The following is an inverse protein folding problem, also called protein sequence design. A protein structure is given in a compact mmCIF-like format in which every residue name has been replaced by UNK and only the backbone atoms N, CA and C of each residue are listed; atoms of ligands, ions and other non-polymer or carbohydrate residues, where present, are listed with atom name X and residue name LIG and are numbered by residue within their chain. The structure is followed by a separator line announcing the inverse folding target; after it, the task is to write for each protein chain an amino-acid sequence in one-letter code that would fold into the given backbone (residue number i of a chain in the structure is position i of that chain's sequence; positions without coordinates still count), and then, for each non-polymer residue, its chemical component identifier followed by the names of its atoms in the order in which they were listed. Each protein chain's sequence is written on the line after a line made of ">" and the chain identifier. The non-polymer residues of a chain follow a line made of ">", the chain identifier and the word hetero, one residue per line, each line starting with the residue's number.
data_IF_603535734697
#
_entry.id   IF_603535734697
#
_cell.length_a   1.000
_cell.length_b   1.000
_cell.length_c   1.000
_cell.angle_alpha   90.00
_cell.angle_beta   90.00
_cell.angle_gamma   90.00
#
_symmetry.space_group_name_H-M   'P 1'
#
loop_
_entity.id
_entity.type
_entity.pdbx_description
1 polymer ?
#
# COMPACT_ATOMS: atom_id res chain seq x y z
N UNK A 1 19.89 -1.20 -7.81
CA UNK A 1 18.54 -1.08 -7.75
C UNK A 1 17.43 -1.12 -8.35
N UNK A 2 17.48 -0.72 -9.30
CA UNK A 2 16.31 -0.92 -10.02
C UNK A 2 16.00 -2.13 -10.88
N UNK A 3 17.05 -3.31 -11.20
CA UNK A 3 17.48 -4.67 -11.44
C UNK A 3 16.84 -5.28 -10.84
N UNK A 4 17.47 -5.53 -9.18
CA UNK A 4 16.40 -6.18 -8.15
C UNK A 4 15.12 -6.00 -7.38
N UNK A 5 15.09 -4.33 -7.81
CA UNK A 5 13.49 -4.15 -7.41
C UNK A 5 12.72 -4.76 -8.71
N UNK A 6 12.90 -4.58 -9.57
CA UNK A 6 12.32 -5.56 -11.08
C UNK A 6 12.11 -7.15 -11.05
N UNK A 7 13.44 -7.72 -10.46
CA UNK A 7 13.25 -8.93 -9.91
C UNK A 7 12.06 -9.54 -9.03
N UNK A 8 12.08 -8.58 -8.36
CA UNK A 8 11.41 -8.54 -7.03
C UNK A 8 9.87 -8.92 -7.41
N UNK A 9 9.76 -7.70 -8.52
CA UNK A 9 8.19 -6.94 -9.09
C UNK A 9 7.85 -8.25 -10.20
N UNK A 10 8.49 -8.81 -10.89
CA UNK A 10 8.93 -10.10 -11.50
C UNK A 10 8.31 -10.81 -11.30
N UNK A 11 8.09 -11.60 -9.85
CA UNK A 11 7.85 -12.71 -9.02
C UNK A 11 6.19 -12.94 -9.31
N UNK A 12 5.39 -11.37 -9.40
CA UNK A 12 3.86 -10.77 -9.82
C UNK A 12 2.91 -11.28 -8.22
N UNK A 13 2.50 -12.66 -8.71
CA UNK A 13 1.46 -13.32 -8.01
C UNK A 13 2.02 -13.78 -6.56
N UNK A 14 2.92 -14.13 -5.84
CA UNK A 14 3.50 -14.47 -5.11
C UNK A 14 4.31 -12.96 -3.98
N UNK A 15 4.72 -12.32 -4.63
CA UNK A 15 5.03 -11.06 -3.84
C UNK A 15 4.00 -10.39 -3.54
N UNK A 16 3.31 -9.87 -4.06
CA UNK A 16 1.45 -9.10 -3.86
C UNK A 16 1.02 -10.03 -3.25
N UNK A 17 1.01 -11.29 -3.16
CA UNK A 17 0.23 -12.32 -2.14
C UNK A 17 0.75 -11.81 -0.56
N UNK A 18 2.12 -12.45 -0.07
CA UNK A 18 2.94 -12.44 0.97
C UNK A 18 2.46 -11.34 1.02
N UNK A 19 2.41 -9.52 0.69
CA UNK A 19 2.75 -8.18 1.17
C UNK A 19 1.12 -8.07 1.38
N UNK A 20 0.00 -8.60 0.70
CA UNK A 20 -1.33 -8.66 1.34
C UNK A 20 -1.38 -9.58 2.68
N UNK A 21 -1.13 -10.63 3.03
CA UNK A 21 -0.95 -11.61 3.69
C UNK A 21 -0.20 -11.12 4.73
N UNK A 22 0.80 -10.55 5.37
CA UNK A 22 1.31 -9.55 6.30
C UNK A 22 0.94 -8.43 6.67
N UNK A 23 0.03 -7.51 5.55
CA UNK A 23 -1.30 -6.49 5.69
C UNK A 23 -2.71 -7.09 6.98
N UNK A 24 -2.99 -8.04 6.36
CA UNK A 24 -3.93 -8.54 6.86
C UNK A 24 -3.33 -9.28 8.04
N UNK A 25 -2.64 -10.35 8.24
CA UNK A 25 -1.95 -10.79 9.57
C UNK A 25 -1.70 -10.19 10.25
N UNK A 26 -1.04 -8.74 9.96
CA UNK A 26 -0.85 -7.40 10.86
C UNK A 26 -2.16 -6.88 11.62
N UNK A 27 -3.00 -6.90 11.05
CA UNK A 27 -4.33 -6.51 11.99
C UNK A 27 -5.11 -7.57 12.04
N UNK A 28 -5.22 -8.99 12.07
CA UNK A 28 -5.61 -9.47 12.94
C UNK A 28 -5.05 -9.62 14.16
N UNK A 29 -3.99 -9.65 14.31
CA UNK A 29 -2.75 -9.86 15.36
C UNK A 29 -3.17 -8.26 16.43
N UNK A 30 -3.13 -7.25 15.74
CA UNK A 30 -3.82 -6.03 16.64
C UNK A 30 -5.27 -6.33 17.38
N UNK A 31 -6.30 -7.44 16.57
CA UNK A 31 -7.27 -7.18 17.16
C UNK A 31 -7.76 -8.57 18.15
N UNK A 32 -6.49 -9.64 17.82
CA UNK A 32 -6.57 -11.03 18.80
C UNK A 32 -5.95 -10.91 19.62
N UNK A 33 -4.61 -9.75 19.36
CA UNK A 33 -3.49 -10.50 20.38
C UNK A 33 -3.57 -8.88 21.11
N UNK A 34 -3.47 -8.78 22.91
CA UNK A 34 -3.62 -7.83 23.34
C UNK A 34 -2.59 -7.37 24.30
N UNK A 35 -1.33 -7.92 23.91
CA UNK A 35 0.21 -7.52 24.87
C UNK A 35 1.03 -7.30 23.48
N UNK A 36 2.35 -6.94 24.05
CA UNK A 36 3.57 -6.35 23.57
C UNK A 36 3.50 -6.91 21.92
N UNK A 37 2.99 -8.36 21.94
CA UNK A 37 3.85 -9.27 20.83
C UNK A 37 2.61 -8.63 20.16
N UNK A 38 1.13 -7.88 19.73
CA UNK A 38 0.61 -7.33 18.59
C UNK A 38 1.19 -6.13 18.15
N UNK A 39 2.10 -5.25 19.49
CA UNK A 39 2.75 -3.80 19.02
C UNK A 39 3.96 -4.55 17.88
N UNK A 40 4.47 -5.61 18.54
CA UNK A 40 5.65 -5.71 17.45
C UNK A 40 5.38 -6.18 16.35
N UNK A 41 4.33 -7.05 15.68
CA UNK A 41 3.80 -7.43 15.15
C UNK A 41 3.06 -5.95 14.39
N UNK A 42 2.69 -5.22 14.68
CA UNK A 42 1.94 -4.25 13.84
C UNK A 42 3.28 -2.95 13.58
N UNK A 43 4.66 -3.23 14.13
CA UNK A 43 5.76 -2.40 13.68
C UNK A 43 6.52 -3.38 12.57
N UNK A 44 6.47 -4.30 12.70
CA UNK A 44 6.65 -4.84 11.20
C UNK A 44 5.68 -4.99 10.30
N UNK A 45 4.56 -5.09 10.48
CA UNK A 45 3.70 -4.77 9.37
C UNK A 45 3.66 -3.45 9.02
N UNK A 46 4.26 -2.66 9.75
CA UNK A 46 4.96 -1.34 8.78
C UNK A 46 6.07 -1.44 8.77
N UNK A 47 7.00 -1.63 8.38
CA UNK A 47 8.28 -1.87 8.18
C UNK A 47 7.87 -2.86 6.62
N UNK A 48 7.26 -3.73 7.03
CA UNK A 48 7.03 -4.99 5.54
C UNK A 48 6.10 -3.45 4.26
N UNK A 49 4.83 -3.19 5.00
CA UNK A 49 4.56 -1.79 4.33
C UNK A 49 5.41 -1.20 3.37
N UNK A 50 6.31 -0.19 4.62
CA UNK A 50 7.01 0.28 3.78
C UNK A 50 8.41 0.11 2.61
N UNK A 51 8.59 -1.39 2.96
CA UNK A 51 9.71 -2.09 1.75
C UNK A 51 8.73 -1.90 0.84
N UNK A 52 7.73 -2.40 1.07
CA UNK A 52 6.96 -2.76 -0.14
C UNK A 52 6.46 -1.21 -0.90
N UNK A 53 6.55 -0.02 -0.48
CA UNK A 53 6.50 0.99 -1.12
C UNK A 53 7.94 1.76 -1.46
N UNK A 54 8.80 1.31 -1.21
CA UNK A 54 9.92 1.47 -1.67
C UNK A 54 10.41 0.77 -2.60
N UNK A 55 10.61 -1.08 -2.40
CA UNK A 55 10.34 -1.29 -3.70
C UNK A 55 9.89 -1.13 -5.22
N UNK A 56 8.11 -0.74 -4.41
CA UNK A 56 7.88 -0.26 -5.97
C UNK A 56 8.03 1.25 -7.07
N UNK A 57 8.81 2.30 -5.60
CA UNK A 57 9.50 3.44 -6.08
C UNK A 57 10.80 3.17 -6.68
N UNK A 58 11.66 2.19 -6.14
CA UNK A 58 12.65 1.85 -6.93
C UNK A 58 12.34 1.57 -8.39
N UNK A 59 11.00 0.13 -8.77
CA UNK A 59 10.55 -0.08 -9.64
C UNK A 59 10.36 0.51 -10.89
N UNK A 60 10.18 1.90 -10.58
CA UNK A 60 9.10 3.01 -11.25
C UNK A 60 10.33 3.48 -12.17
N UNK A 61 9.93 3.86 -13.09
CA UNK A 61 10.62 4.50 -14.08
C UNK A 61 11.10 5.62 -13.88
N UNK A 62 10.16 6.38 -13.23
CA UNK A 62 11.15 7.85 -12.86
C UNK A 62 10.91 7.77 -11.43
N UNK A 63 11.27 6.82 -10.64
CA UNK A 63 11.56 6.43 -9.30
C UNK A 63 10.88 7.81 -8.39
N UNK A 64 9.76 8.46 -8.97
CA UNK A 64 9.27 9.11 -7.97
C UNK A 64 7.87 8.76 -7.41
N UNK A 65 7.56 9.09 -6.20
CA UNK A 65 6.61 9.62 -4.99
C UNK A 65 5.60 9.88 -5.39
N UNK A 66 4.35 9.05 -5.73
CA UNK A 66 3.05 9.62 -6.45
C UNK A 66 1.94 9.08 -5.21
N UNK A 67 1.35 10.29 -4.50
CA UNK A 67 0.62 10.20 -4.03
C UNK A 67 -0.71 9.01 -3.70
N UNK A 68 -1.44 9.51 -5.35
CA UNK A 68 -2.15 8.75 -6.26
C UNK A 68 -1.77 7.37 -6.08
N UNK A 69 -0.37 6.75 -6.21
CA UNK A 69 0.26 5.53 -6.37
C UNK A 69 0.16 4.56 -5.18
N UNK A 70 0.74 5.25 -3.90
CA UNK A 70 1.23 4.88 -2.87
C UNK A 70 0.84 5.23 -1.26
N UNK A 71 -0.60 6.11 -2.03
CA UNK A 71 -1.26 6.92 -0.63
C UNK A 71 -1.79 6.00 0.14
N UNK A 72 -2.34 4.94 -0.20
CA UNK A 72 -3.07 4.16 0.32
C UNK A 72 -1.93 3.32 1.46
N UNK A 73 -0.80 2.75 0.92
CA UNK A 73 0.46 2.51 1.61
C UNK A 73 0.97 3.29 2.45
N UNK A 74 1.06 4.48 2.01
CA UNK A 74 1.77 5.33 3.20
C UNK A 74 0.80 5.46 4.16
N UNK A 75 -0.61 5.46 3.99
CA UNK A 75 -1.31 5.70 5.42
C UNK A 75 -1.51 4.57 6.28
N UNK A 76 -1.15 3.39 5.49
CA UNK A 76 -1.51 2.05 6.17
C UNK A 76 -0.18 1.97 7.16
N UNK A 77 0.87 2.63 6.48
CA UNK A 77 2.16 2.44 7.05
C UNK A 77 1.98 3.01 8.61
N UNK A 78 1.64 4.37 8.23
CA UNK A 78 1.61 5.93 9.29
C UNK A 78 0.47 5.07 10.22
N UNK A 79 -0.64 4.55 10.04
CA UNK A 79 -1.72 3.72 10.73
C UNK A 79 -0.98 2.72 12.24
N UNK A 80 -0.19 1.47 11.19
CA UNK A 80 0.64 0.38 11.91
C UNK A 80 1.97 1.23 12.82
N UNK A 81 2.14 2.18 12.52
CA UNK A 81 3.30 2.74 13.28
C UNK A 81 3.05 3.63 14.16
N UNK A 82 2.07 4.43 14.43
CA UNK A 82 1.36 5.31 15.22
C UNK A 82 0.70 3.80 16.12
N UNK A 83 0.16 2.78 15.96
CA UNK A 83 -0.67 1.82 16.50
C UNK A 83 0.63 1.20 17.44
N UNK A 84 1.61 0.83 16.71
CA UNK A 84 2.70 0.19 17.10
C UNK A 84 3.67 1.22 18.48
N UNK A 85 3.56 2.19 18.11
CA UNK A 85 4.25 3.31 18.98
C UNK A 85 3.28 3.81 20.43
N UNK A 86 1.95 4.03 19.98
CA UNK A 86 1.33 5.14 20.71
C UNK A 86 0.43 3.89 21.84
N UNK A 87 0.09 2.93 21.30
CA UNK A 87 -0.52 1.85 21.92
C UNK A 87 0.43 0.87 22.61
N UNK A 88 1.80 1.22 23.14
CA UNK A 88 2.64 0.50 24.00
C UNK A 88 1.98 -0.32 25.09
N UNK A 89 1.34 0.57 26.00
CA UNK A 89 0.85 0.23 27.64
C UNK A 89 -0.05 0.94 27.29
N UNK A 90 -1.38 1.46 26.87
CA UNK A 90 -2.89 1.96 26.81
C UNK A 90 -3.62 1.31 25.79
N UNK A 91 -3.77 0.42 26.09
CA UNK A 91 -5.62 -0.58 25.06
C UNK A 91 -6.59 0.71 25.03
N UNK A 92 -6.71 1.55 26.07
CA UNK A 92 -7.70 2.59 26.74
C UNK A 92 -7.69 3.86 26.18
N UNK A 93 -6.70 3.87 25.69
CA UNK A 93 -6.60 5.88 25.00
C UNK A 93 -7.53 5.87 23.89
N UNK A 94 -8.47 6.97 23.69
CA UNK A 94 -9.25 7.30 22.98
C UNK A 94 -8.59 6.57 21.08
N UNK A 95 -7.21 7.57 21.53
CA UNK A 95 -6.83 7.54 20.16
C UNK A 95 -6.20 6.36 19.66
N UNK A 96 -5.81 5.47 20.83
CA UNK A 96 -5.71 4.25 20.42
C UNK A 96 -7.13 3.43 19.21
N UNK A 97 -8.17 3.50 20.34
CA UNK A 97 -9.45 3.17 19.91
C UNK A 97 -9.74 3.76 18.38
N UNK A 98 -9.28 5.05 18.12
CA UNK A 98 -9.63 5.68 16.55
C UNK A 98 -8.73 5.28 15.79
N UNK A 99 -7.78 4.78 15.70
CA UNK A 99 -6.45 4.08 15.06
C UNK A 99 -6.95 2.85 14.71
N UNK A 100 -7.83 1.76 15.46
CA UNK A 100 -8.28 0.87 15.04
C UNK A 100 -9.20 0.58 14.15
N UNK A 101 -10.06 1.70 14.82
CA UNK A 101 -11.48 1.70 13.92
C UNK A 101 -11.10 2.10 12.25
N UNK A 102 -9.86 2.76 12.10
CA UNK A 102 -9.66 3.12 10.61
C UNK A 102 -8.38 2.13 10.17
N UNK A 103 -8.02 1.61 10.60
CA UNK A 103 -7.17 0.31 10.42
C UNK A 103 -7.52 -0.37 9.42
N UNK A 104 -8.81 -1.03 9.31
CA UNK A 104 -9.08 -2.23 8.52
C UNK A 104 -9.63 -2.05 7.19
N UNK A 105 -10.16 -0.23 7.37
CA UNK A 105 -10.68 0.20 6.04
C UNK A 105 -9.43 0.30 5.16
N UNK A 106 -8.07 0.99 5.96
CA UNK A 106 -6.93 1.13 5.22
C UNK A 106 -6.72 -0.19 4.51
N UNK A 107 -6.13 -0.94 5.13
CA UNK A 107 -6.40 -2.60 4.93
C UNK A 107 -7.21 -2.56 3.73
N UNK A 108 -8.37 -2.91 3.13
CA UNK A 108 -8.94 -2.91 2.42
C UNK A 108 -8.72 -2.05 1.25
N UNK A 109 -8.58 -1.05 1.53
CA UNK A 109 -8.18 0.00 0.09
C UNK A 109 -6.69 -0.52 -0.23
N UNK A 110 -5.71 -0.85 0.60
CA UNK A 110 -4.29 -1.32 0.26
C UNK A 110 -4.31 -2.13 -0.97
N UNK A 111 -5.29 -3.70 -0.09
CA UNK A 111 -5.12 -4.69 -0.93
C UNK A 111 -6.28 -4.47 -1.88
N UNK A 112 -7.10 -4.03 -1.90
CA UNK A 112 -7.83 -3.70 -2.88
C UNK A 112 -7.07 -2.96 -4.48
N UNK A 113 -6.24 -2.42 -3.90
CA UNK A 113 -5.41 -1.74 -4.99
C UNK A 113 -4.02 -2.74 -5.46
N UNK A 114 -3.34 -3.51 -4.78
CA UNK A 114 -2.75 -4.46 -5.05
C UNK A 114 -3.53 -5.86 -5.64
N UNK A 115 -4.60 -5.81 -5.13
CA UNK A 115 -5.84 -7.06 -6.02
C UNK A 115 -5.82 -6.48 -7.58
N UNK A 116 -6.20 -5.42 -7.62
CA UNK A 116 -6.42 -4.73 -9.14
C UNK A 116 -4.93 -4.56 -9.94
N UNK A 117 -3.76 -5.08 -9.17
CA UNK A 117 -2.11 -5.04 -9.61
C UNK A 117 -1.99 -6.65 -10.42
N UNK A 118 -2.69 -7.59 -9.59
CA UNK A 118 -2.91 -8.76 -10.26
C UNK A 118 -3.45 -8.94 -10.89
N UNK A 119 -4.93 -8.77 -11.14
CA UNK A 119 -5.47 -8.78 -11.97
C UNK A 119 -5.37 -7.99 -13.46
N UNK A 120 -4.41 -6.96 -13.41
CA UNK A 120 -4.41 -6.07 -14.43
C UNK A 120 -3.77 -6.91 -15.82
N UNK A 121 -4.43 -7.52 -16.50
CA UNK A 121 -3.95 -8.00 -17.90
C UNK A 121 -2.41 -7.29 -18.40
N UNK A 122 -1.18 -7.56 -18.62
CA UNK A 122 0.09 -6.86 -19.31
C UNK A 122 -0.92 -6.30 -20.41
N UNK A 123 -0.42 -4.80 -20.43
CA UNK A 123 -0.39 -4.12 -21.74
C UNK A 123 -0.20 -4.62 -22.78
N UNK A 124 -0.48 -4.91 -24.04
CA UNK A 124 -0.18 -5.86 -24.83
C UNK A 124 1.10 -4.50 -25.33
N UNK A 125 2.09 -4.84 -26.08
CA UNK A 125 3.02 -4.10 -26.67
C UNK A 125 2.17 -3.52 -28.00
N UNK A 126 1.67 -2.38 -28.11
CA UNK A 126 1.45 -1.37 -29.06
C UNK A 126 1.10 -0.06 -28.35
N UNK A 127 0.76 -0.02 -27.18
CA UNK A 127 0.22 0.98 -26.76
C UNK A 127 1.05 2.36 -25.90
N UNK A 128 2.02 2.44 -26.67
CA UNK A 128 2.89 3.53 -26.19
C UNK A 128 3.07 5.05 -26.86
N UNK A 129 1.83 5.18 -27.53
CA UNK A 129 2.33 6.12 -28.65
C UNK A 129 0.49 6.57 -28.66
N UNK A 130 0.17 7.00 -27.40
CA UNK A 130 -0.87 8.54 -27.74
C UNK A 130 -1.37 9.12 -26.23
N UNK A 131 0.13 9.68 -26.53
CA UNK A 131 0.21 11.13 -25.80
C UNK A 131 -0.99 12.27 -26.22
N UNK A 132 -1.99 12.09 -25.47
CA UNK A 132 -1.96 13.76 -25.32
C UNK A 132 -2.76 14.37 -26.86
N UNK A 133 -3.78 13.84 -26.81
CA UNK A 133 -5.01 14.94 -27.52
C UNK A 133 -6.30 14.80 -26.87
N UNK A 134 -6.09 15.83 -25.84
CA UNK A 134 -7.38 16.66 -25.14
C UNK A 134 -7.55 17.59 -26.74
N UNK A 135 -8.53 17.35 -27.72
CA UNK A 135 -9.71 18.19 -28.28
C UNK A 135 -9.97 18.78 -27.94
N UNK A 136 -9.75 19.85 -26.87
CA UNK A 136 -11.08 20.69 -26.56
C UNK A 136 -11.90 21.61 -27.67
N UNK A 137 -12.52 20.66 -28.12
CA UNK A 137 -13.55 21.53 -28.93
C UNK A 137 -14.38 22.84 -29.33
N UNK A 138 -13.43 23.24 -30.28
CA UNK A 138 -13.94 24.73 -30.58
C UNK A 138 -15.50 24.44 -30.51
N UNK A 139 -15.66 25.57 -29.98
CA UNK A 139 -17.05 26.50 -30.15
C UNK A 139 -17.19 26.85 -31.39
N UNK A 140 -17.69 26.24 -32.05
CA UNK A 140 -18.51 26.76 -33.63
C UNK A 140 -19.98 27.27 -33.36
N UNK A 141 -20.18 28.74 -33.03
CA UNK A 141 -21.36 29.22 -32.81
C UNK A 141 -21.68 29.58 -34.40
N UNK A 142 -23.01 28.80 -34.85
CA UNK A 142 -23.83 29.22 -35.65
C UNK A 142 -23.79 30.56 -35.42
#
# INVERSE_FOLDING_TARGET
>A
MKSLAKSVLDLGAPYLGCQMFVKVAGLACIYVLSDKLAQSLALLAALFTLLDIVIRIAASRDCKFALSKHGADLLLFLLFFLDGLLCFDAVARPSCRALRLVLPFAILVSVGGNMMRLTRKPKPPGDLEEGEMTVVGGAAVE
#
